data_IF_118471315250
#
_entry.id   IF_118471315250
#
_cell.length_a   1.000
_cell.length_b   1.000
_cell.length_c   1.000
_cell.angle_alpha   90.00
_cell.angle_beta   90.00
_cell.angle_gamma   90.00
#
_symmetry.space_group_name_H-M   'P 1'
#
loop_
_entity.id
_entity.type
_entity.pdbx_description
1 polymer ?
#
# COMPACT_ATOMS: atom_id res chain seq x y z
N UNK A 1 -3.58 8.50 20.79
CA UNK A 1 -2.16 8.26 20.78
C UNK A 1 -1.82 6.34 20.80
N UNK A 2 -2.21 6.25 22.08
CA UNK A 2 -1.39 4.42 22.52
C UNK A 2 -2.06 3.82 21.93
N UNK A 3 -3.54 3.83 22.19
CA UNK A 3 -4.65 3.30 21.98
C UNK A 3 -4.84 3.14 20.26
N UNK A 4 -4.87 4.54 19.91
CA UNK A 4 -4.66 3.92 17.97
C UNK A 4 -3.76 3.46 17.40
N UNK A 5 -2.63 3.92 18.01
CA UNK A 5 -1.40 2.93 17.55
C UNK A 5 -1.34 1.09 17.68
N UNK A 6 -2.13 0.93 18.73
CA UNK A 6 -2.37 -0.58 19.03
C UNK A 6 -3.29 -0.95 17.98
N UNK A 7 -4.07 0.16 17.80
CA UNK A 7 -5.41 -0.50 16.72
C UNK A 7 -4.92 -0.67 15.36
N UNK A 8 -4.37 0.50 15.27
CA UNK A 8 -3.62 0.80 13.57
C UNK A 8 -2.44 -0.56 13.54
N UNK A 9 -1.53 -1.00 14.56
CA UNK A 9 -0.39 -2.42 14.29
C UNK A 9 -0.97 -3.70 13.52
N UNK A 10 -1.52 -4.15 14.01
CA UNK A 10 -2.29 -4.71 13.30
C UNK A 10 -2.48 -4.88 11.70
N UNK A 11 -3.57 -3.60 11.35
CA UNK A 11 -3.78 -3.36 10.02
C UNK A 11 -2.96 -3.35 8.87
N UNK A 12 -1.77 -2.23 9.63
CA UNK A 12 -0.42 -1.82 8.49
C UNK A 12 0.03 -2.97 8.19
N UNK A 13 0.14 -4.06 9.66
CA UNK A 13 0.92 -5.93 9.23
C UNK A 13 0.31 -6.06 7.85
N UNK A 14 -1.10 -6.41 7.99
CA UNK A 14 -1.92 -7.01 7.20
C UNK A 14 -1.59 -6.33 5.80
N UNK A 15 -1.48 -4.53 6.03
CA UNK A 15 -1.95 -4.63 4.58
C UNK A 15 -0.05 -4.60 3.68
N UNK A 16 1.06 -4.35 4.91
CA UNK A 16 1.74 -4.79 4.23
C UNK A 16 2.23 -6.50 3.52
N UNK A 17 1.62 -6.89 4.63
CA UNK A 17 2.03 -8.52 3.75
C UNK A 17 0.72 -8.77 2.37
N UNK A 18 -0.11 -7.82 1.97
CA UNK A 18 -1.15 -8.01 1.36
C UNK A 18 -0.17 -7.18 -0.09
N UNK A 19 0.43 -6.02 -0.10
CA UNK A 19 1.60 -5.55 -0.72
C UNK A 19 2.47 -6.25 -1.29
N UNK A 20 2.77 -7.07 -0.52
CA UNK A 20 4.28 -7.91 -0.62
C UNK A 20 3.56 -9.12 -1.90
N UNK A 21 2.50 -9.79 -1.08
CA UNK A 21 2.32 -10.83 -1.82
C UNK A 21 1.46 -10.63 -3.26
N UNK A 22 0.31 -9.44 -3.79
CA UNK A 22 0.14 -8.78 -4.65
C UNK A 22 1.24 -8.88 -5.39
N UNK A 23 2.12 -7.98 -5.02
CA UNK A 23 3.28 -7.58 -5.71
C UNK A 23 3.98 -8.85 -6.35
N UNK A 24 4.29 -9.73 -5.62
CA UNK A 24 4.97 -11.20 -6.11
C UNK A 24 4.21 -12.32 -7.27
N UNK A 25 2.74 -11.62 -6.60
CA UNK A 25 1.62 -12.56 -8.02
C UNK A 25 1.43 -11.79 -9.19
N UNK A 26 1.89 -10.50 -9.29
CA UNK A 26 1.54 -9.93 -10.36
C UNK A 26 3.41 -9.73 -10.91
N UNK A 27 4.34 -10.21 -10.39
CA UNK A 27 5.87 -10.08 -11.17
C UNK A 27 6.00 -8.93 -10.62
N UNK A 28 5.64 -7.59 -10.14
CA UNK A 28 6.06 -6.42 -9.43
C UNK A 28 7.99 -6.16 -9.36
N UNK A 29 8.46 -5.68 -9.67
CA UNK A 29 10.48 -5.86 -9.38
C UNK A 29 10.37 -4.82 -7.81
N UNK A 30 9.31 -3.62 -8.35
CA UNK A 30 9.18 -2.47 -6.79
C UNK A 30 7.81 -1.95 -6.74
N UNK A 31 7.59 -1.70 -5.50
CA UNK A 31 6.50 -0.64 -5.39
C UNK A 31 6.55 0.67 -4.87
N UNK A 32 6.45 1.62 -5.35
CA UNK A 32 6.27 3.15 -4.76
C UNK A 32 5.73 3.29 -3.79
N UNK A 33 5.35 4.11 -2.70
CA UNK A 33 4.59 4.76 -2.20
C UNK A 33 4.13 6.08 -2.99
N UNK A 34 2.64 6.19 -3.33
CA UNK A 34 2.33 7.50 -4.57
C UNK A 34 1.61 8.51 -2.77
N UNK A 35 2.54 8.72 -1.71
CA UNK A 35 2.06 9.78 -1.30
C UNK A 35 3.22 11.35 -1.67
N UNK A 36 2.04 12.06 -1.97
CA UNK A 36 3.07 13.82 -1.66
C UNK A 36 3.93 13.38 -3.36
N UNK A 37 3.26 13.16 -4.44
CA UNK A 37 4.13 13.48 -5.75
C UNK A 37 4.75 14.74 -5.61
N UNK A 38 5.75 14.23 -6.43
CA UNK A 38 6.72 15.78 -6.93
C UNK A 38 7.98 15.98 -5.97
N UNK A 39 8.65 17.08 -5.89
CA UNK A 39 10.20 17.42 -5.64
C UNK A 39 9.97 16.99 -3.96
N UNK A 40 8.85 17.06 -3.30
CA UNK A 40 9.10 17.17 -1.61
C UNK A 40 8.51 15.87 -1.44
N UNK A 41 8.46 14.91 -2.32
CA UNK A 41 8.41 13.37 -1.79
C UNK A 41 9.43 12.63 -1.08
N UNK A 42 8.99 12.05 -0.15
CA UNK A 42 10.20 10.97 0.35
C UNK A 42 10.64 9.71 -0.09
N UNK A 43 10.09 9.70 -1.38
CA UNK A 43 10.40 8.83 -2.69
C UNK A 43 10.86 9.63 -3.57
N UNK A 44 10.92 10.59 -3.82
CA UNK A 44 11.38 11.20 -5.00
C UNK A 44 10.35 10.89 -6.29
N UNK A 45 9.04 10.10 -6.30
CA UNK A 45 8.41 10.16 -7.29
C UNK A 45 7.95 11.27 -7.73
N UNK A 46 7.94 12.13 -8.83
CA UNK A 46 7.56 13.05 -9.58
C UNK A 46 6.37 12.71 -9.78
N UNK A 47 6.04 11.55 -10.95
CA UNK A 47 5.42 11.17 -11.62
C UNK A 47 4.96 9.50 -12.10
N UNK A 48 3.76 8.69 -11.78
CA UNK A 48 3.36 7.64 -12.12
C UNK A 48 1.84 7.87 -12.53
N UNK A 49 2.17 6.95 -13.68
CA UNK A 49 0.92 6.98 -14.77
C UNK A 49 -0.07 6.42 -14.04
N UNK A 50 -1.85 6.38 -14.03
CA UNK A 50 -2.90 5.93 -13.52
C UNK A 50 -2.95 4.60 -13.37
N UNK A 51 -2.80 4.46 -14.66
CA UNK A 51 -3.08 2.29 -14.99
C UNK A 51 -1.82 2.11 -14.26
N UNK A 52 -0.77 2.32 -13.28
CA UNK A 52 0.39 1.59 -13.05
C UNK A 52 -0.67 1.18 -11.35
N UNK A 53 -1.50 2.58 -10.73
CA UNK A 53 -1.76 2.60 -9.61
C UNK A 53 -2.49 1.41 -9.17
N UNK A 54 -2.29 0.74 -7.86
CA UNK A 54 -2.85 -0.54 -7.61
C UNK A 54 -3.41 -0.53 -5.90
N UNK A 55 -3.94 1.00 -5.96
CA UNK A 55 -3.98 1.15 -4.31
C UNK A 55 -5.75 0.46 -4.71
N UNK A 56 -6.26 0.75 -5.48
CA UNK A 56 -7.69 0.12 -5.63
C UNK A 56 -7.81 -1.58 -5.25
N UNK A 57 -7.23 -2.13 -5.92
CA UNK A 57 -6.58 -3.68 -5.88
C UNK A 57 -6.26 -3.77 -4.39
N UNK A 58 -5.27 -3.28 -4.26
CA UNK A 58 -4.40 -3.58 -2.47
C UNK A 58 -5.68 -3.63 -1.89
N UNK A 59 -6.57 -2.18 -1.88
CA UNK A 59 -7.81 -1.91 -0.92
C UNK A 59 -8.54 -2.96 -0.67
N UNK A 60 -9.02 -3.31 -2.00
CA UNK A 60 -10.32 -4.80 -1.96
C UNK A 60 -9.50 -6.16 -1.51
N UNK A 61 -8.23 -6.52 -1.73
CA UNK A 61 -7.77 -7.34 -0.65
C UNK A 61 -7.65 -7.12 0.79
N UNK A 62 -7.47 -5.73 0.87
CA UNK A 62 -7.56 -5.49 2.48
C UNK A 62 -9.28 -5.45 3.24
N UNK A 63 -9.91 -5.73 2.39
CA UNK A 63 -11.40 -5.60 2.61
C UNK A 63 -11.77 -7.14 2.83
N UNK A 64 -11.29 -7.64 1.92
CA UNK A 64 -11.78 -9.27 2.17
C UNK A 64 -10.70 -9.80 2.80
N UNK A 65 -9.67 -9.42 3.75
CA UNK A 65 -9.46 -10.43 4.38
C UNK A 65 -10.07 -9.69 5.71
N UNK A 66 -10.45 -8.68 6.28
CA UNK A 66 -11.18 -7.78 7.17
C UNK A 66 -12.87 -8.45 7.33
N UNK A 67 -13.10 -9.04 6.33
CA UNK A 67 -14.68 -9.54 6.45
C UNK A 67 -14.62 -10.67 6.92
N UNK A 68 -13.85 -11.56 7.06
CA UNK A 68 -13.76 -12.75 7.61
C UNK A 68 -13.65 -13.09 9.05
#
# INVERSE_FOLDING_TARGET
KQMEKKVMEPILKDLHEIIADYGKQQNFTLIFENTRKGLSSPTGLLYAAEEIDISDAVLKLLDERNAK
#
